data_IF_593187409478
#
_entry.id   IF_593187409478
#
_cell.length_a   1.000
_cell.length_b   1.000
_cell.length_c   1.000
_cell.angle_alpha   90.00
_cell.angle_beta   90.00
_cell.angle_gamma   90.00
#
_symmetry.space_group_name_H-M   'P 1'
#
loop_
_entity.id
_entity.type
_entity.pdbx_description
1 polymer ?
#
# COMPACT_ATOMS: atom_id res chain seq x y z
N UNK A 1 -17.44 6.87 -47.90
CA UNK A 1 -16.90 7.21 -46.58
C UNK A 1 -16.05 6.26 -45.82
N UNK A 2 -14.82 6.93 -45.91
CA UNK A 2 -13.49 5.62 -45.63
C UNK A 2 -13.79 6.09 -43.84
N UNK A 3 -14.40 4.56 -43.34
CA UNK A 3 -14.46 4.74 -41.85
C UNK A 3 -13.06 4.35 -40.90
N UNK A 4 -12.45 6.30 -40.49
CA UNK A 4 -11.51 6.30 -39.52
C UNK A 4 -11.50 5.43 -38.97
N UNK A 5 -10.54 4.14 -38.90
CA UNK A 5 -10.31 3.06 -37.89
C UNK A 5 -9.83 4.45 -36.78
N UNK A 6 -10.04 4.31 -35.58
CA UNK A 6 -10.03 5.39 -34.46
C UNK A 6 -8.70 4.60 -33.77
N UNK A 7 -7.10 4.78 -33.78
CA UNK A 7 -6.51 3.83 -33.20
C UNK A 7 -6.54 3.63 -31.94
N UNK A 8 -7.18 2.02 -31.06
CA UNK A 8 -7.20 2.43 -29.67
C UNK A 8 -6.29 2.49 -28.83
N UNK A 9 -6.88 2.79 -27.98
CA UNK A 9 -6.67 3.91 -26.91
C UNK A 9 -5.54 2.84 -25.92
N UNK A 10 -4.08 2.54 -25.96
CA UNK A 10 -3.51 1.91 -25.12
C UNK A 10 -3.47 2.00 -23.67
N UNK A 11 -4.06 1.45 -23.07
CA UNK A 11 -3.65 1.61 -21.19
C UNK A 11 -2.74 0.96 -20.82
N UNK A 12 -2.14 2.05 -19.80
CA UNK A 12 -1.06 1.10 -19.28
C UNK A 12 -1.51 0.33 -18.08
N UNK A 13 -2.03 -1.00 -18.36
CA UNK A 13 -2.41 -2.26 -17.50
C UNK A 13 -1.15 -2.88 -16.65
N UNK A 14 0.12 -2.92 -17.05
CA UNK A 14 1.24 -3.23 -16.36
C UNK A 14 0.79 -2.87 -14.52
N UNK A 15 0.86 -1.16 -14.42
CA UNK A 15 1.43 -0.83 -12.99
C UNK A 15 0.15 -1.56 -12.54
N UNK A 16 -1.36 -1.18 -12.91
CA UNK A 16 -2.47 -2.01 -12.45
C UNK A 16 -2.20 -3.27 -12.05
N UNK A 17 -1.34 -4.06 -13.05
CA UNK A 17 -1.62 -5.73 -12.49
C UNK A 17 -0.33 -5.48 -11.27
N UNK A 18 0.64 -4.56 -11.14
CA UNK A 18 0.96 -4.92 -9.88
C UNK A 18 0.46 -4.54 -9.10
N UNK A 19 0.16 -2.81 -8.79
CA UNK A 19 -1.08 -2.98 -7.70
C UNK A 19 -1.65 -4.11 -7.23
N UNK A 20 -2.27 -4.74 -7.87
CA UNK A 20 -3.02 -6.60 -8.03
C UNK A 20 -2.43 -6.80 -7.44
N UNK A 21 -1.47 -7.20 -7.47
CA UNK A 21 -0.53 -8.54 -7.11
C UNK A 21 -0.23 -7.91 -5.92
N UNK A 22 0.69 -7.14 -5.61
CA UNK A 22 0.81 -5.98 -4.22
C UNK A 22 -0.36 -6.20 -2.85
N UNK A 23 -1.28 -6.01 -3.44
CA UNK A 23 -2.56 -5.80 -2.89
C UNK A 23 -3.31 -7.29 -2.16
N UNK A 24 -3.16 -8.67 -2.93
CA UNK A 24 -3.11 -9.69 -2.84
C UNK A 24 -2.05 -10.03 -1.92
N UNK A 25 -0.96 -10.10 -2.09
CA UNK A 25 0.44 -10.24 -0.81
C UNK A 25 -0.06 -10.11 0.45
N UNK A 26 -0.24 -8.21 0.56
CA UNK A 26 -0.78 -7.64 1.50
C UNK A 26 -1.82 -7.94 2.58
N UNK A 27 -2.54 -8.54 1.30
CA UNK A 27 -4.14 -8.74 2.17
C UNK A 27 -3.36 -10.36 2.85
N UNK A 28 -2.97 -11.46 2.33
CA UNK A 28 -2.65 -12.30 3.10
C UNK A 28 -1.69 -11.60 4.32
N UNK A 29 -0.81 -11.16 3.85
CA UNK A 29 0.55 -10.83 5.02
C UNK A 29 -0.51 -9.99 5.86
N UNK A 30 -1.16 -9.24 5.95
CA UNK A 30 -1.83 -8.15 6.95
C UNK A 30 -2.66 -8.86 7.88
N UNK A 31 -3.06 -9.99 6.85
CA UNK A 31 -4.20 -11.08 7.97
C UNK A 31 -3.56 -11.83 8.43
N UNK A 32 -2.37 -12.63 8.00
CA UNK A 32 -2.20 -13.39 9.25
C UNK A 32 -1.50 -12.37 10.04
N UNK A 33 -0.47 -11.40 10.13
CA UNK A 33 -0.31 -10.82 11.83
C UNK A 33 -1.06 -10.66 12.53
N UNK A 34 -2.29 -9.94 11.51
CA UNK A 34 -3.68 -10.34 12.27
C UNK A 34 -4.36 -11.16 13.40
N UNK A 35 -4.27 -12.35 12.22
CA UNK A 35 -4.78 -13.89 13.43
C UNK A 35 -3.31 -13.75 14.21
N UNK A 36 -2.04 -13.45 14.19
CA UNK A 36 -0.96 -14.07 15.04
C UNK A 36 -1.33 -13.10 16.38
N UNK A 37 -1.53 -11.48 15.88
CA UNK A 37 -1.85 -10.59 17.32
C UNK A 37 -3.29 -10.87 18.22
N UNK A 38 -4.22 -11.60 17.30
CA UNK A 38 -5.03 -12.58 17.97
C UNK A 38 -4.72 -13.41 19.01
N UNK A 39 -3.95 -14.19 18.50
CA UNK A 39 -3.44 -15.20 19.06
C UNK A 39 -2.68 -14.93 20.39
N UNK A 40 -1.61 -14.03 20.47
CA UNK A 40 -1.28 -13.39 21.55
C UNK A 40 -2.05 -12.90 22.63
N UNK A 41 -3.35 -12.29 22.13
CA UNK A 41 -4.33 -12.37 23.07
C UNK A 41 -5.22 -13.51 23.94
N UNK A 42 -5.02 -14.61 23.18
CA UNK A 42 -5.42 -15.58 23.52
C UNK A 42 -4.58 -16.98 24.65
N UNK A 43 -3.41 -16.69 24.18
CA UNK A 43 -2.45 -17.12 24.48
C UNK A 43 -0.56 -16.05 24.53
N UNK A 44 -0.91 -15.39 26.14
CA UNK A 44 0.07 -14.71 26.08
C UNK A 44 1.83 -14.91 25.50
N UNK A 45 1.68 -15.82 26.29
CA UNK A 45 3.53 -16.72 26.43
C UNK A 45 4.03 -16.65 24.52
N UNK A 46 2.96 -16.53 23.30
CA UNK A 46 3.22 -16.01 22.15
C UNK A 46 4.35 -14.96 21.94
N UNK A 47 4.01 -14.22 22.77
CA UNK A 47 4.52 -12.93 22.69
C UNK A 47 6.32 -12.90 22.42
N UNK A 48 6.71 -14.68 23.33
CA UNK A 48 7.95 -14.87 23.40
C UNK A 48 9.14 -14.40 24.29
N UNK A 49 8.46 -12.82 24.88
CA UNK A 49 9.98 -11.92 25.25
C UNK A 49 10.42 -11.36 24.45
N UNK A 50 10.08 -10.94 23.33
CA UNK A 50 10.81 -10.99 22.33
C UNK A 50 10.28 -9.21 21.97
N UNK A 51 10.83 -7.78 21.94
CA UNK A 51 9.81 -6.85 22.13
C UNK A 51 9.33 -6.58 20.31
N UNK A 52 10.04 -7.20 19.65
CA UNK A 52 9.56 -7.19 18.18
C UNK A 52 8.17 -7.25 17.94
N UNK A 53 7.86 -8.70 17.82
CA UNK A 53 6.95 -9.50 18.34
C UNK A 53 5.58 -9.26 18.97
N UNK A 54 5.92 -8.28 20.15
CA UNK A 54 4.73 -8.26 21.18
C UNK A 54 3.65 -7.99 20.63
N UNK A 55 2.57 -8.20 21.10
CA UNK A 55 1.19 -7.33 20.65
C UNK A 55 1.27 -5.87 20.52
N UNK A 56 1.99 -5.07 21.56
CA UNK A 56 1.89 -3.74 21.20
C UNK A 56 2.50 -3.29 20.07
N UNK A 57 3.54 -3.80 19.23
CA UNK A 57 4.11 -3.48 18.14
C UNK A 57 4.02 -3.91 17.06
N UNK A 58 2.93 -5.56 16.96
CA UNK A 58 2.34 -6.68 15.60
C UNK A 58 0.97 -5.55 15.88
N UNK A 59 0.39 -4.99 16.73
CA UNK A 59 -0.98 -4.15 16.09
C UNK A 59 -1.22 -3.57 15.60
N UNK A 60 -0.20 -1.93 15.61
CA UNK A 60 0.34 -0.70 14.71
C UNK A 60 0.28 -1.68 13.56
N UNK A 61 1.51 -2.34 13.45
CA UNK A 61 1.80 -3.46 12.57
C UNK A 61 0.53 -3.55 11.58
N UNK A 62 -0.20 -4.54 12.29
CA UNK A 62 -1.12 -5.37 11.30
C UNK A 62 -2.23 -4.16 11.07
N UNK A 63 -2.46 -3.17 12.08
CA UNK A 63 -3.20 -1.65 11.44
C UNK A 63 -3.22 -1.59 10.35
N UNK A 64 -1.57 -0.93 10.19
CA UNK A 64 -1.00 -0.02 8.61
C UNK A 64 -0.57 -0.83 7.76
N UNK A 65 -0.57 -2.31 8.06
CA UNK A 65 -0.39 -3.84 7.04
C UNK A 65 -1.95 -3.97 5.81
N UNK A 66 -2.98 -3.59 7.05
CA UNK A 66 -4.83 -4.08 6.12
C UNK A 66 -5.06 -2.82 5.57
N UNK A 67 -4.50 -1.73 6.32
CA UNK A 67 -5.36 -0.63 5.90
C UNK A 67 -4.29 0.36 4.59
N UNK A 68 -3.11 0.42 4.69
CA UNK A 68 -2.34 1.36 3.80
C UNK A 68 -1.71 -0.07 3.00
N UNK A 69 -1.08 -0.92 3.45
CA UNK A 69 -0.41 -1.84 2.34
C UNK A 69 -1.33 -2.82 1.36
N UNK A 70 -2.52 -3.34 2.30
CA UNK A 70 -3.49 -3.99 1.24
C UNK A 70 -4.55 -3.13 0.64
N UNK A 71 -5.30 -2.23 1.35
CA UNK A 71 -6.29 -1.37 1.34
C UNK A 71 -5.72 -0.25 0.08
N UNK A 72 -4.57 0.35 0.30
CA UNK A 72 -3.92 1.70 -0.54
C UNK A 72 -3.56 1.06 -1.55
N UNK A 73 -3.11 -0.57 -1.79
CA UNK A 73 -2.72 -0.99 -3.53
C UNK A 73 -3.75 -1.32 -3.86
N UNK A 74 -5.05 -2.12 -3.09
CA UNK A 74 -6.26 -1.62 -3.83
C UNK A 74 -7.10 -0.85 -4.30
N UNK A 75 -6.68 0.53 -3.71
CA UNK A 75 -7.45 1.78 -3.97
C UNK A 75 -6.81 2.08 -5.34
N UNK A 76 -4.97 2.21 -5.50
CA UNK A 76 -4.35 2.51 -6.73
C UNK A 76 -4.51 1.57 -7.72
N UNK A 77 -4.69 0.27 -7.25
CA UNK A 77 -4.86 -0.49 -9.01
C UNK A 77 -6.35 -0.30 -9.65
N UNK A 78 -6.99 0.23 -8.80
CA UNK A 78 -8.55 0.54 -8.82
C UNK A 78 -8.82 1.76 -9.66
N UNK A 79 -8.33 2.68 -9.17
CA UNK A 79 -8.02 4.17 -9.28
C UNK A 79 -7.63 4.12 -10.68
N UNK A 80 -5.95 3.55 -10.60
CA UNK A 80 -5.64 3.54 -12.59
C UNK A 80 -6.42 2.92 -13.41
N UNK A 81 -7.09 1.88 -13.07
CA UNK A 81 -7.83 1.25 -14.28
C UNK A 81 -8.47 2.05 -14.34
N UNK A 82 -9.65 2.10 -13.36
CA UNK A 82 -11.28 2.99 -13.58
C UNK A 82 -11.02 4.57 -14.48
N UNK A 83 -9.76 5.37 -14.22
CA UNK A 83 -9.57 6.71 -14.63
C UNK A 83 -9.01 6.55 -15.54
N UNK A 84 -8.72 5.74 -16.37
CA UNK A 84 -8.26 5.26 -17.79
C UNK A 84 -9.41 4.83 -18.80
N UNK A 85 -10.40 4.21 -18.25
CA UNK A 85 -11.40 3.49 -18.80
C UNK A 85 -12.71 4.54 -19.00
N UNK A 86 -12.47 5.44 -17.90
CA UNK A 86 -13.83 6.43 -17.87
C UNK A 86 -13.52 7.77 -18.73
N UNK A 87 -11.90 8.01 -18.36
CA UNK A 87 -11.50 9.13 -19.18
C UNK A 87 -11.44 8.82 -20.84
N UNK A 88 -11.31 7.50 -21.27
CA UNK A 88 -11.10 6.66 -22.35
C UNK A 88 -9.54 7.51 -22.90
N UNK A 89 -8.56 7.12 -21.72
CA UNK A 89 -6.79 7.56 -21.84
C UNK A 89 -6.56 6.91 -21.65
N UNK A 90 -4.59 7.34 -21.97
CA UNK A 90 -3.92 6.44 -20.77
C UNK A 90 -3.85 6.88 -19.81
N UNK A 91 -2.41 6.72 -18.55
CA UNK A 91 -2.26 7.80 -17.60
C UNK A 91 -1.64 8.95 -18.06
N UNK A 92 -1.95 9.90 -17.94
CA UNK A 92 -1.16 11.11 -17.83
C UNK A 92 0.15 11.09 -18.08
N UNK A 93 0.91 10.19 -17.30
CA UNK A 93 2.28 9.50 -16.95
C UNK A 93 2.50 8.45 -16.27
N UNK A 94 3.06 6.92 -17.42
CA UNK A 94 3.30 5.68 -17.25
C UNK A 94 4.50 5.64 -16.14
N UNK A 95 5.39 6.86 -16.01
CA UNK A 95 7.12 6.99 -15.44
C UNK A 95 6.33 7.79 -13.88
N UNK A 96 6.00 8.22 -13.90
CA UNK A 96 5.31 8.79 -12.63
C UNK A 96 4.05 7.68 -11.84
N UNK A 97 3.71 7.24 -12.90
CA UNK A 97 2.91 5.91 -12.23
C UNK A 97 3.78 4.76 -11.03
N UNK A 98 4.94 4.39 -12.24
CA UNK A 98 5.84 3.50 -11.72
C UNK A 98 6.84 3.93 -10.67
N UNK A 99 6.99 5.05 -10.28
CA UNK A 99 7.79 6.12 -9.03
C UNK A 99 6.26 5.72 -7.90
N UNK A 100 4.96 6.02 -8.43
CA UNK A 100 4.41 5.80 -7.16
C UNK A 100 4.00 4.28 -6.89
N UNK A 101 4.31 3.25 -7.75
CA UNK A 101 4.15 1.73 -7.27
C UNK A 101 5.63 2.14 -6.51
N UNK A 102 6.64 1.92 -7.01
CA UNK A 102 8.10 1.57 -6.15
C UNK A 102 7.82 2.72 -4.88
N UNK A 103 7.64 3.74 -4.51
CA UNK A 103 7.55 4.41 -3.69
C UNK A 103 6.59 3.73 -2.73
N UNK A 104 5.23 3.81 -2.95
CA UNK A 104 4.22 3.02 -2.28
C UNK A 104 5.29 1.83 -1.30
N UNK A 105 5.76 0.99 -2.20
CA UNK A 105 6.31 -0.44 -1.72
C UNK A 105 7.30 0.08 -1.02
N UNK A 106 7.96 1.07 -0.87
CA UNK A 106 9.20 1.34 -0.16
C UNK A 106 8.33 1.79 1.38
N UNK A 107 7.62 2.89 1.23
CA UNK A 107 6.65 2.90 2.65
C UNK A 107 6.15 2.17 3.51
N UNK A 108 5.26 0.96 2.53
CA UNK A 108 5.44 -0.53 3.44
C UNK A 108 6.36 -0.96 3.99
N UNK A 109 7.44 -1.14 2.99
CA UNK A 109 8.69 -1.78 3.74
C UNK A 109 9.16 -1.13 4.99
N UNK A 110 9.10 -0.21 4.72
CA UNK A 110 9.97 1.23 6.07
C UNK A 110 8.77 0.89 7.37
N UNK A 111 7.22 0.87 7.08
CA UNK A 111 6.45 0.49 8.07
C UNK A 111 6.68 -1.16 8.96
N UNK A 112 7.17 -1.61 8.19
CA UNK A 112 7.34 -3.14 8.58
C UNK A 112 8.88 -3.23 9.32
N UNK A 113 9.79 -2.61 8.98
CA UNK A 113 11.08 -2.13 10.00
C UNK A 113 10.59 -1.11 11.28
N UNK A 114 10.03 -0.24 10.90
CA UNK A 114 10.18 0.94 11.96
C UNK A 114 8.92 0.44 13.22
N UNK A 115 7.83 0.21 12.89
CA UNK A 115 6.93 -0.41 13.72
C UNK A 115 7.31 -1.31 14.68
N UNK A 116 7.92 -2.80 14.38
CA UNK A 116 8.36 -3.86 15.54
C UNK A 116 9.77 -3.29 16.01
N UNK A 117 10.59 -2.12 15.74
CA UNK A 117 11.48 -1.39 16.25
C UNK A 117 11.10 -0.55 16.99
N UNK A 118 9.65 -0.40 17.41
CA UNK A 118 9.20 0.54 18.22
C UNK A 118 8.79 2.02 17.98
N UNK A 119 9.42 2.07 17.07
CA UNK A 119 9.40 3.78 16.36
C UNK A 119 8.28 4.09 15.59
N UNK A 120 7.31 4.67 16.67
CA UNK A 120 6.14 5.21 16.16
C UNK A 120 5.53 6.29 16.89
N UNK A 121 4.99 6.70 16.60
CA UNK A 121 4.04 8.31 16.56
C UNK A 121 3.34 7.83 17.78
N UNK A 122 3.03 6.57 18.02
CA UNK A 122 1.53 6.21 19.34
C UNK A 122 -0.04 6.44 18.87
N UNK A 123 -0.02 7.59 17.52
CA UNK A 123 -1.47 7.95 17.15
C UNK A 123 -1.56 7.01 15.91
N UNK A 124 -3.30 6.77 16.03
CA UNK A 124 -3.69 5.41 15.53
C UNK A 124 -3.83 5.83 14.19
N UNK A 125 -3.58 4.99 13.12
CA UNK A 125 -3.12 5.48 11.72
C UNK A 125 -2.36 6.44 11.07
N UNK A 126 -1.73 6.70 11.92
CA UNK A 126 -0.54 7.80 12.01
C UNK A 126 0.84 7.47 12.67
N UNK A 127 1.30 6.34 12.74
CA UNK A 127 1.98 5.66 13.89
C UNK A 127 3.43 5.51 13.26
N UNK A 128 3.34 6.15 11.88
CA UNK A 128 5.06 6.29 11.21
C UNK A 128 5.62 7.52 11.37
N UNK A 129 7.20 7.24 11.70
CA UNK A 129 7.91 7.76 12.14
C UNK A 129 7.83 9.64 10.66
N UNK A 130 7.98 10.54 11.28
CA UNK A 130 7.83 11.68 10.31
C UNK A 130 8.48 11.60 9.14
N UNK A 131 9.75 10.86 8.97
CA UNK A 131 10.91 11.18 7.86
C UNK A 131 9.74 9.89 6.45
N UNK A 132 9.28 9.18 7.13
CA UNK A 132 8.34 8.23 6.17
C UNK A 132 6.80 9.15 6.03
N UNK A 133 6.07 9.81 7.14
CA UNK A 133 4.70 10.45 6.47
C UNK A 133 5.36 11.96 5.57
N UNK A 134 6.45 12.37 5.23
CA UNK A 134 7.37 13.46 4.37
C UNK A 134 7.53 12.13 2.74
N UNK A 135 7.71 10.91 3.28
CA UNK A 135 7.98 9.84 1.71
C UNK A 135 6.08 9.70 1.54
N UNK A 136 5.45 9.17 2.13
CA UNK A 136 4.02 9.36 2.16
C UNK A 136 3.02 11.02 1.46
N UNK A 137 3.38 11.84 1.81
CA UNK A 137 3.11 12.71 1.25
C UNK A 137 3.66 13.18 -0.16
N UNK A 138 5.38 13.18 -0.07
CA UNK A 138 5.27 13.33 -1.70
C UNK A 138 4.68 12.23 -2.92
N UNK A 139 4.71 10.81 -1.90
CA UNK A 139 4.37 9.63 -3.04
C UNK A 139 2.75 10.23 -3.70
N UNK A 140 2.06 10.23 -2.32
CA UNK A 140 0.72 10.76 -2.78
C UNK A 140 0.05 11.75 -3.66
N UNK A 141 1.25 12.76 -3.59
CA UNK A 141 1.08 14.06 -4.53
C UNK A 141 1.81 13.58 -5.60
N UNK A 142 2.24 12.32 -6.14
CA UNK A 142 2.50 11.98 -7.67
C UNK A 142 1.46 10.97 -7.98
N UNK A 143 0.24 10.77 -7.29
CA UNK A 143 -0.46 9.57 -7.46
C UNK A 143 -1.61 10.78 -7.87
N UNK A 144 -1.64 11.69 -6.94
CA UNK A 144 -3.29 12.86 -7.73
C UNK A 144 -2.55 13.51 -8.49
N UNK A 145 -1.56 13.90 -8.98
CA UNK A 145 -1.04 14.23 -9.89
C UNK A 145 -1.14 13.86 -11.29
N UNK A 146 -1.06 12.34 -11.25
CA UNK A 146 -1.10 11.23 -12.15
C UNK A 146 -2.37 10.80 -12.84
N UNK A 147 -3.79 10.88 -11.63
CA UNK A 147 -5.22 10.27 -11.79
C UNK A 147 -5.85 11.79 -12.17
#
# INVERSE_FOLDING_TARGET
>A
MEATNATPVKYDMDVVRWFTIAAVVFGVIGTLVGVYAALELAFPFLNFDIPEITFGRLRPLHTNAVIFAFGGNVLFATGYYIVQRTGNCSLWSNKLAWFHFWGWQAIIVSAVITLPLGLSQGKEYAELPWWVDIAIAVVWLSYGLNY
#
